data_IF_335787396961
#
_entry.id   IF_335787396961
#
_cell.length_a   1.000
_cell.length_b   1.000
_cell.length_c   1.000
_cell.angle_alpha   90.00
_cell.angle_beta   90.00
_cell.angle_gamma   90.00
#
_symmetry.space_group_name_H-M   'P 1'
#
loop_
_entity.id
_entity.type
_entity.pdbx_description
1 polymer ?
#
# COMPACT_ATOMS: atom_id res chain seq x y z
N UNK A 1 21.99 54.36 37.73
CA UNK A 1 20.96 55.60 36.92
C UNK A 1 21.75 54.97 35.26
N UNK A 2 21.12 54.41 34.90
CA UNK A 2 21.09 53.68 33.50
C UNK A 2 20.61 53.83 32.23
N UNK A 3 21.52 55.15 31.15
CA UNK A 3 20.56 55.52 30.21
C UNK A 3 19.91 54.24 29.46
N UNK A 4 18.76 54.66 29.04
CA UNK A 4 17.65 53.49 28.24
C UNK A 4 17.81 54.33 26.86
N UNK A 5 18.60 53.80 26.01
CA UNK A 5 18.83 54.01 24.56
C UNK A 5 17.52 53.83 23.50
N UNK A 6 17.10 55.09 23.59
CA UNK A 6 15.89 55.16 22.76
C UNK A 6 16.30 54.59 21.36
N UNK A 7 16.02 53.51 20.69
CA UNK A 7 15.99 53.19 19.16
C UNK A 7 15.75 54.43 18.32
N UNK A 8 16.58 55.39 17.56
CA UNK A 8 15.93 55.81 17.03
C UNK A 8 16.28 55.45 15.54
N UNK A 9 15.04 55.10 14.97
CA UNK A 9 14.79 54.84 13.86
C UNK A 9 13.13 54.59 12.94
N UNK A 10 12.41 54.69 14.02
CA UNK A 10 11.11 54.64 13.59
C UNK A 10 10.62 55.57 12.48
N UNK A 11 10.12 55.35 11.10
CA UNK A 11 9.61 56.70 10.20
C UNK A 11 8.32 55.68 10.31
N UNK A 12 7.16 56.49 10.74
CA UNK A 12 5.79 55.86 11.33
C UNK A 12 5.38 56.11 9.63
N UNK A 13 5.80 56.85 8.61
CA UNK A 13 5.15 56.89 7.22
C UNK A 13 5.46 55.68 6.41
N UNK A 14 6.75 54.75 6.73
CA UNK A 14 7.20 53.65 5.83
C UNK A 14 6.31 52.41 7.00
N UNK A 15 6.09 52.52 8.20
CA UNK A 15 5.86 51.37 9.17
C UNK A 15 4.48 51.01 8.86
N UNK A 16 3.88 51.85 8.66
CA UNK A 16 2.43 51.94 8.36
C UNK A 16 1.63 51.40 6.99
N UNK A 17 2.10 51.71 5.86
CA UNK A 17 1.61 50.48 4.53
C UNK A 17 2.60 48.97 4.71
N UNK A 18 3.52 49.45 5.45
CA UNK A 18 4.85 47.68 5.66
C UNK A 18 3.68 46.94 6.21
N UNK A 19 3.06 46.78 7.36
CA UNK A 19 2.23 46.43 8.62
C UNK A 19 0.82 46.16 8.29
N UNK A 20 0.57 47.22 6.83
CA UNK A 20 -1.27 47.00 6.37
C UNK A 20 -0.89 46.20 5.00
N UNK A 21 0.49 45.77 4.33
CA UNK A 21 0.48 44.95 3.57
C UNK A 21 0.96 43.58 4.42
N UNK A 22 2.21 43.24 5.47
CA UNK A 22 1.49 42.32 5.92
C UNK A 22 0.82 41.74 6.89
N UNK A 23 -0.37 42.47 7.20
CA UNK A 23 -1.68 42.13 7.66
C UNK A 23 -2.56 41.50 6.75
N UNK A 24 -2.35 42.14 5.56
CA UNK A 24 -3.10 41.08 4.39
C UNK A 24 -2.36 40.50 3.75
N UNK A 25 -1.39 40.33 3.74
CA UNK A 25 -0.59 39.03 2.94
C UNK A 25 -0.79 37.43 4.38
N UNK A 26 -0.92 37.77 5.26
CA UNK A 26 -1.50 37.11 6.41
C UNK A 26 -2.58 36.77 6.22
N UNK A 27 -3.83 37.45 6.41
CA UNK A 27 -5.22 37.13 6.27
C UNK A 27 -5.10 36.60 5.03
N UNK A 28 -4.77 36.79 3.88
CA UNK A 28 -5.17 36.15 2.45
C UNK A 28 -4.19 34.37 2.62
N UNK A 29 -3.47 34.40 3.46
CA UNK A 29 -2.50 33.18 3.50
C UNK A 29 -4.07 32.24 4.34
N UNK A 30 -4.15 32.67 5.61
CA UNK A 30 -5.02 31.99 6.28
C UNK A 30 -6.43 31.79 5.67
N UNK A 31 -6.54 33.18 5.05
CA UNK A 31 -7.73 32.60 4.07
C UNK A 31 -7.69 31.02 2.84
N UNK A 32 -6.54 31.32 2.81
CA UNK A 32 -6.33 30.15 1.46
C UNK A 32 -5.83 28.97 2.40
N UNK A 33 -5.54 28.53 3.70
CA UNK A 33 -5.42 28.06 4.99
C UNK A 33 -6.87 27.42 5.14
N UNK A 34 -7.72 28.17 5.16
CA UNK A 34 -9.19 28.05 5.30
C UNK A 34 -9.86 27.42 4.01
N UNK A 35 -9.49 27.31 2.95
CA UNK A 35 -10.10 26.98 1.70
C UNK A 35 -9.36 25.42 1.80
N UNK A 36 -8.48 25.62 1.86
CA UNK A 36 -8.02 23.75 2.04
C UNK A 36 -8.93 22.98 2.78
N UNK A 37 -9.18 21.92 2.32
CA UNK A 37 -10.29 21.29 3.23
C UNK A 37 -10.39 20.50 4.03
N UNK A 38 -10.57 20.65 5.13
CA UNK A 38 -9.61 19.99 6.81
C UNK A 38 -10.14 18.86 6.15
N UNK A 39 -8.77 17.86 6.94
CA UNK A 39 -8.96 16.33 6.72
C UNK A 39 -10.13 15.64 6.94
N UNK A 40 -11.05 16.36 7.66
CA UNK A 40 -12.96 15.63 7.86
C UNK A 40 -13.33 15.56 6.63
N UNK A 41 -13.11 16.45 5.38
CA UNK A 41 -13.45 16.07 4.06
C UNK A 41 -13.17 14.79 3.12
N UNK A 42 -12.07 14.55 3.92
CA UNK A 42 -11.46 12.85 3.09
C UNK A 42 -12.58 11.94 3.83
N UNK A 43 -13.09 12.48 4.78
CA UNK A 43 -14.20 11.56 5.72
C UNK A 43 -15.06 10.48 4.79
N UNK A 44 -15.53 11.40 3.30
CA UNK A 44 -16.19 10.89 2.15
C UNK A 44 -15.81 9.74 2.07
N UNK A 45 -14.62 9.20 1.77
CA UNK A 45 -13.92 8.04 1.60
C UNK A 45 -14.36 6.56 2.58
N UNK A 46 -14.18 7.10 3.81
CA UNK A 46 -14.59 6.37 4.88
C UNK A 46 -15.84 5.76 5.09
N UNK A 47 -17.16 6.52 4.49
CA UNK A 47 -17.95 5.86 4.43
C UNK A 47 -18.04 4.92 3.41
N UNK A 48 -17.54 5.23 2.19
CA UNK A 48 -17.48 3.50 1.23
C UNK A 48 -17.20 2.20 2.18
N UNK A 49 -17.01 2.25 3.02
CA UNK A 49 -17.07 0.82 3.94
C UNK A 49 -18.41 0.79 4.72
N UNK A 50 -19.31 2.22 5.26
CA UNK A 50 -20.48 1.94 6.05
C UNK A 50 -21.38 1.80 4.55
N UNK A 51 -21.22 1.40 3.78
CA UNK A 51 -22.26 1.85 1.96
C UNK A 51 -22.22 0.06 1.74
N UNK A 52 -21.23 -1.09 2.61
CA UNK A 52 -21.52 -2.36 2.61
C UNK A 52 -22.96 -2.03 3.23
N UNK A 53 -23.97 -2.87 2.06
CA UNK A 53 -25.54 -3.38 3.30
C UNK A 53 -24.93 -4.51 4.09
N UNK A 54 -24.87 -4.32 5.72
CA UNK A 54 -24.63 -5.07 6.45
C UNK A 54 -25.73 -6.14 6.27
N UNK A 55 -26.34 -6.88 5.42
CA UNK A 55 -26.74 -8.22 5.56
C UNK A 55 -26.68 -8.27 6.32
N UNK A 56 -26.83 -7.91 8.26
CA UNK A 56 -26.78 -8.99 9.52
C UNK A 56 -27.74 -10.16 8.89
N UNK A 57 -27.03 -11.12 8.84
CA UNK A 57 -27.39 -12.73 8.66
C UNK A 57 -28.28 -12.98 10.36
N UNK A 58 -29.94 -12.57 10.42
CA UNK A 58 -30.64 -13.04 11.44
C UNK A 58 -29.38 -14.18 11.99
N UNK A 59 -29.30 -14.50 12.96
CA UNK A 59 -28.62 -14.89 14.18
C UNK A 59 -28.93 -16.45 14.24
N UNK A 60 -29.97 -17.01 13.99
CA UNK A 60 -30.26 -17.80 13.47
C UNK A 60 -30.38 -19.07 12.47
N UNK A 61 -29.52 -18.72 11.45
CA UNK A 61 -29.41 -19.16 10.31
C UNK A 61 -27.27 -19.15 10.20
N UNK A 62 -27.27 -20.33 10.38
CA UNK A 62 -25.76 -20.67 10.22
C UNK A 62 -25.27 -20.75 8.79
N UNK A 63 -26.22 -20.81 7.75
CA UNK A 63 -25.69 -20.39 6.77
C UNK A 63 -25.01 -19.48 6.08
N UNK A 64 -23.40 -19.35 6.37
CA UNK A 64 -22.80 -18.37 6.11
C UNK A 64 -22.84 -18.27 4.51
N UNK A 65 -23.56 -17.41 4.25
CA UNK A 65 -23.55 -16.80 2.71
C UNK A 65 -22.23 -16.63 2.82
N UNK A 66 -21.09 -16.99 2.60
CA UNK A 66 -20.05 -16.19 2.42
C UNK A 66 -19.87 -15.16 1.53
N UNK A 67 -20.08 -14.06 2.11
CA UNK A 67 -20.19 -12.86 1.20
C UNK A 67 -18.68 -12.63 0.75
N UNK A 68 -18.65 -12.77 -0.39
CA UNK A 68 -16.98 -12.63 -1.02
C UNK A 68 -17.36 -11.22 -1.28
N UNK A 69 -16.33 -10.56 -0.46
CA UNK A 69 -16.31 -8.84 -0.80
C UNK A 69 -15.14 -8.52 -2.16
N UNK A 70 -15.94 -8.50 -3.31
CA UNK A 70 -15.38 -8.40 -4.23
C UNK A 70 -15.26 -6.61 -4.85
N UNK A 71 -13.97 -6.13 -5.33
CA UNK A 71 -13.71 -5.03 -5.88
C UNK A 71 -14.73 -5.03 -7.53
N UNK A 72 -15.15 -3.51 -6.67
CA UNK A 72 -15.89 -3.63 -7.74
C UNK A 72 -15.59 -3.50 -9.42
N UNK A 73 -16.22 -3.23 -10.26
CA UNK A 73 -15.35 -3.30 -11.69
C UNK A 73 -15.07 -1.61 -12.43
N UNK A 74 -15.95 -0.75 -11.29
CA UNK A 74 -15.84 0.48 -11.61
C UNK A 74 -14.70 0.94 -10.59
N UNK A 75 -14.57 0.29 -9.61
CA UNK A 75 -12.91 0.67 -8.62
C UNK A 75 -12.04 0.04 -9.46
N UNK A 76 -11.93 -1.02 -9.73
CA UNK A 76 -10.92 -1.74 -10.32
C UNK A 76 -10.08 -0.58 -12.12
N UNK A 77 -11.26 -0.34 -12.63
CA UNK A 77 -11.08 0.38 -13.57
C UNK A 77 -10.72 2.06 -13.16
N UNK A 78 -10.44 2.17 -11.92
CA UNK A 78 -9.55 3.16 -10.96
C UNK A 78 -8.25 3.13 -11.00
N UNK A 79 -7.99 1.89 -10.96
CA UNK A 79 -6.88 1.66 -10.38
C UNK A 79 -5.65 1.63 -11.75
N UNK A 80 -4.33 2.76 -11.53
CA UNK A 80 -3.63 2.91 -12.15
C UNK A 80 -2.94 1.62 -12.95
N UNK A 81 -2.28 1.87 -14.17
CA UNK A 81 -1.31 1.26 -14.33
C UNK A 81 -0.22 0.69 -13.86
N UNK A 82 0.35 -0.30 -12.95
CA UNK A 82 1.68 -0.61 -12.84
C UNK A 82 2.34 -1.13 -14.16
N UNK A 83 3.91 -0.47 -14.19
CA UNK A 83 4.79 -0.74 -14.86
C UNK A 83 5.97 -1.56 -14.58
N UNK A 84 6.39 -2.30 -13.36
CA UNK A 84 7.43 -2.76 -12.68
C UNK A 84 7.15 -2.93 -11.29
N UNK A 85 7.49 -4.06 -11.02
CA UNK A 85 7.62 -4.31 -9.22
C UNK A 85 8.59 -4.42 -8.88
N UNK A 86 8.71 -3.82 -7.45
CA UNK A 86 10.39 -4.58 -6.70
C UNK A 86 10.01 -5.23 -5.36
N UNK A 87 10.60 -4.60 -4.29
CA UNK A 87 10.86 -5.56 -3.42
C UNK A 87 9.99 -5.20 -2.53
N UNK A 88 8.98 -5.75 -1.76
CA UNK A 88 8.47 -4.70 -0.46
C UNK A 88 9.17 -4.43 0.62
N UNK A 89 10.46 -5.43 1.04
CA UNK A 89 11.28 -4.91 2.03
C UNK A 89 12.51 -3.92 1.56
N UNK A 90 13.36 -4.15 2.21
CA UNK A 90 14.84 -3.70 1.82
C UNK A 90 14.97 -2.38 1.37
N UNK A 91 15.59 -2.72 -0.13
CA UNK A 91 15.82 -1.94 -0.91
C UNK A 91 15.02 -2.49 -2.35
N UNK A 92 14.95 -1.79 -3.07
CA UNK A 92 13.97 -1.99 -4.88
C UNK A 92 14.35 -3.49 -4.99
N UNK A 93 15.53 -3.79 -4.89
CA UNK A 93 16.08 -4.78 -5.07
C UNK A 93 16.14 -6.48 -3.87
N UNK A 94 15.67 -5.67 -2.79
CA UNK A 94 15.54 -7.01 -1.53
C UNK A 94 16.54 -6.92 -1.34
N UNK A 95 17.73 -5.68 -1.41
CA UNK A 95 18.56 -6.00 -0.24
C UNK A 95 18.52 -6.40 1.09
N UNK A 96 19.73 -6.74 1.81
CA UNK A 96 19.44 -7.17 3.35
C UNK A 96 17.85 -8.10 3.33
N UNK A 97 17.52 -8.79 2.81
CA UNK A 97 16.33 -9.61 2.62
C UNK A 97 16.49 -11.06 2.34
N UNK A 98 16.16 -11.88 3.53
CA UNK A 98 15.78 -13.07 3.13
C UNK A 98 14.52 -13.46 3.26
N UNK A 99 14.03 -14.51 2.59
CA UNK A 99 12.87 -15.49 2.41
C UNK A 99 12.96 -17.10 3.05
N UNK A 100 12.69 -16.42 4.64
CA UNK A 100 12.18 -17.53 5.86
C UNK A 100 11.19 -18.43 5.69
N UNK A 101 10.62 -18.41 4.86
CA UNK A 101 9.36 -19.56 4.44
C UNK A 101 8.78 -18.97 2.84
N UNK A 102 9.79 -19.65 2.06
CA UNK A 102 8.90 -19.50 0.55
C UNK A 102 7.31 -20.30 0.23
N UNK A 103 7.21 -19.31 -1.11
CA UNK A 103 5.45 -19.79 -1.71
C UNK A 103 5.93 -21.54 -1.68
N UNK A 104 4.51 -22.17 -1.27
CA UNK A 104 4.57 -23.71 -1.60
C UNK A 104 5.36 -24.33 -0.66
N UNK A 105 6.05 -23.70 0.24
CA UNK A 105 6.97 -24.53 1.32
C UNK A 105 5.89 -25.28 1.94
N UNK A 106 6.32 -26.72 2.45
CA UNK A 106 5.48 -27.54 3.12
C UNK A 106 5.97 -27.28 4.37
N UNK A 107 4.38 -27.18 5.08
CA UNK A 107 4.09 -27.12 6.78
C UNK A 107 3.69 -28.52 6.91
N UNK A 108 4.74 -29.23 7.54
CA UNK A 108 4.33 -30.68 7.72
C UNK A 108 3.37 -30.56 9.18
N UNK A 109 3.63 -29.74 9.93
CA UNK A 109 2.53 -29.58 11.04
C UNK A 109 1.39 -29.26 10.87
N UNK A 110 0.95 -28.44 9.49
CA UNK A 110 -0.63 -28.14 9.61
C UNK A 110 -1.49 -29.19 7.76
N UNK A 111 0.11 -29.65 7.77
CA UNK A 111 -0.10 -30.55 6.40
C UNK A 111 -0.58 -30.00 5.01
N UNK A 112 -0.24 -28.93 5.00
CA UNK A 112 -0.53 -27.77 4.04
C UNK A 112 0.78 -26.66 3.63
N UNK A 113 0.95 -26.24 2.53
CA UNK A 113 1.83 -25.45 2.03
C UNK A 113 1.66 -23.90 2.32
N UNK A 114 2.65 -23.12 2.26
CA UNK A 114 2.41 -21.85 2.43
C UNK A 114 2.18 -21.38 1.54
N UNK A 115 1.36 -19.96 1.38
CA UNK A 115 0.56 -19.69 0.33
C UNK A 115 1.09 -17.87 0.16
N UNK A 116 2.68 -17.59 0.73
CA UNK A 116 3.56 -16.71 0.75
C UNK A 116 4.77 -16.62 0.55
N UNK A 117 5.41 -15.95 0.50
CA UNK A 117 6.38 -15.73 0.94
C UNK A 117 6.93 -14.77 2.56
N UNK A 118 7.83 -15.68 3.05
CA UNK A 118 8.21 -14.66 4.51
C UNK A 118 9.33 -14.13 4.87
N UNK A 119 9.23 -12.85 4.53
CA UNK A 119 10.39 -11.95 4.48
C UNK A 119 11.11 -11.31 5.65
N UNK A 120 12.29 -11.81 5.75
CA UNK A 120 12.66 -10.89 6.79
C UNK A 120 14.00 -10.55 6.85
N UNK A 121 14.25 -8.94 7.26
CA UNK A 121 15.72 -8.56 7.61
C UNK A 121 16.81 -9.29 7.73
N UNK A 122 18.22 -9.45 6.93
CA UNK A 122 19.15 -10.55 7.50
C UNK A 122 19.76 -10.74 8.99
N UNK A 123 19.37 -9.36 10.08
CA UNK A 123 19.33 -9.68 11.27
C UNK A 123 18.64 -10.92 11.61
N UNK A 124 17.88 -11.13 11.09
CA UNK A 124 17.02 -12.59 11.91
C UNK A 124 15.87 -11.55 13.06
N UNK A 125 14.98 -12.92 13.41
CA UNK A 125 14.03 -13.18 15.02
C UNK A 125 13.47 -11.67 14.47
N UNK A 126 13.42 -10.85 15.73
CA UNK A 126 12.70 -9.26 15.54
C UNK A 126 13.66 -8.23 15.56
N UNK A 127 14.59 -8.54 14.76
CA UNK A 127 15.19 -7.40 14.76
C UNK A 127 14.71 -6.30 13.58
N UNK A 128 14.43 -6.91 12.42
CA UNK A 128 13.19 -5.96 11.73
C UNK A 128 11.84 -5.73 11.83
N UNK A 129 11.38 -5.56 13.23
CA UNK A 129 10.39 -5.31 13.78
C UNK A 129 9.87 -3.85 13.86
N UNK A 130 9.33 -2.84 12.72
CA UNK A 130 9.34 -1.65 12.43
C UNK A 130 9.95 -1.61 11.36
N UNK A 131 10.75 -2.12 11.30
CA UNK A 131 11.33 -2.07 9.72
C UNK A 131 9.92 -1.43 8.61
N UNK A 132 10.69 -0.68 7.56
CA UNK A 132 9.50 -0.09 6.73
C UNK A 132 8.82 -1.23 5.48
N UNK A 133 8.06 -1.01 5.60
CA UNK A 133 7.09 -1.70 3.94
C UNK A 133 6.71 -1.36 3.15
N UNK A 134 6.97 -1.53 1.83
CA UNK A 134 6.95 -0.33 1.08
C UNK A 134 5.87 -0.74 -0.25
N UNK A 135 4.98 -0.52 -1.05
CA UNK A 135 4.22 -0.88 -1.80
C UNK A 135 5.57 -1.22 -3.38
N UNK A 136 4.95 -2.40 -3.61
CA UNK A 136 5.91 -2.75 -5.06
C UNK A 136 5.30 -2.16 -5.71
N UNK A 137 4.87 -1.78 -6.35
CA UNK A 137 4.43 -0.63 -7.46
C UNK A 137 3.56 0.25 -7.43
N UNK A 138 2.98 0.76 -8.59
CA UNK A 138 2.03 1.85 -8.60
C UNK A 138 0.13 1.14 -8.34
N UNK A 139 -0.41 1.68 -7.50
CA UNK A 139 -1.55 0.49 -7.28
C UNK A 139 -2.72 1.12 -6.63
N UNK A 140 -3.58 0.75 -6.07
CA UNK A 140 -5.16 1.24 -5.64
C UNK A 140 -5.18 -0.11 -4.30
N UNK A 141 -4.87 1.27 -3.32
CA UNK A 141 -5.40 0.13 -1.49
C UNK A 141 -7.51 -0.23 -1.56
N UNK A 142 -6.76 -1.69 -1.89
CA UNK A 142 -8.58 -2.17 -1.89
C UNK A 142 -9.09 -3.05 -0.02
N UNK A 143 -7.96 -2.76 0.45
CA UNK A 143 -7.80 -3.31 2.14
C UNK A 143 -6.78 -2.78 3.04
N UNK A 144 -7.33 -2.46 4.09
CA UNK A 144 -6.62 -1.48 4.96
C UNK A 144 -7.16 -2.04 6.74
N UNK A 145 -6.99 -3.06 7.28
CA UNK A 145 -7.31 -3.28 8.52
C UNK A 145 -6.94 -4.40 9.32
N UNK A 146 -6.84 -4.24 10.20
CA UNK A 146 -6.89 -5.72 11.26
C UNK A 146 -7.45 -6.89 10.60
N UNK A 147 -7.38 -7.83 10.44
CA UNK A 147 -8.13 -8.86 9.71
C UNK A 147 -8.59 -9.80 10.71
N UNK A 148 -7.90 -10.54 11.41
CA UNK A 148 -7.73 -11.18 12.14
C UNK A 148 -6.97 -11.43 13.24
N UNK A 149 -6.96 -12.64 14.24
CA UNK A 149 -5.95 -13.11 15.01
C UNK A 149 -4.83 -13.88 14.18
N UNK A 150 -3.95 -13.65 13.91
CA UNK A 150 -2.58 -14.49 13.26
C UNK A 150 -2.53 -14.21 11.93
N UNK A 151 -3.33 -13.03 10.82
CA UNK A 151 -3.64 -12.18 10.10
C UNK A 151 -2.36 -11.00 10.62
N UNK A 152 -2.77 -10.24 12.10
CA UNK A 152 -2.78 -8.70 12.35
C UNK A 152 -3.36 -7.93 11.23
N UNK A 153 -2.41 -6.97 11.16
CA UNK A 153 -2.75 -5.77 10.17
C UNK A 153 -2.30 -5.93 9.09
N UNK A 154 -2.99 -5.54 8.04
CA UNK A 154 -2.72 -6.11 6.67
C UNK A 154 -3.23 -5.19 5.67
N UNK A 155 -2.81 -5.38 4.80
CA UNK A 155 -2.88 -4.19 3.27
C UNK A 155 -3.11 -5.05 2.27
N UNK A 156 -3.83 -5.04 0.97
CA UNK A 156 -4.13 -5.39 -0.17
C UNK A 156 -3.95 -4.11 -1.16
N UNK A 157 -3.51 -4.33 -2.07
CA UNK A 157 -3.28 -3.43 -3.25
C UNK A 157 -3.75 -4.26 -4.30
N UNK A 158 -4.49 -3.07 -5.71
CA UNK A 158 -4.35 -3.96 -6.25
C UNK A 158 -3.58 -2.86 -7.16
N UNK A 159 -3.54 -3.85 -8.63
CA UNK A 159 -2.29 -3.17 -9.03
C UNK A 159 -2.96 -3.80 -10.90
N UNK A 160 -3.42 -2.54 -11.94
CA UNK A 160 -3.36 -3.53 -13.43
C UNK A 160 -2.44 -3.31 -14.00
N UNK A 161 -1.96 -4.55 -14.87
CA UNK A 161 -1.27 -4.65 -15.83
C UNK A 161 -1.76 -5.00 -17.48
N UNK A 162 -0.57 -4.76 -17.91
CA UNK A 162 -1.26 -4.59 -19.41
C UNK A 162 -2.27 -3.69 -19.59
N UNK A 163 -2.56 -3.72 -20.93
CA UNK A 163 -2.97 -2.24 -22.13
C UNK A 163 -4.91 -2.77 -23.04
N UNK A 164 -5.49 -2.02 -22.47
CA UNK A 164 -6.78 -2.26 -23.36
C UNK A 164 -7.66 -2.80 -22.80
N UNK A 165 -7.50 -4.34 -23.96
CA UNK A 165 -8.53 -5.31 -23.92
C UNK A 165 -7.54 -6.54 -22.89
N UNK A 166 -6.23 -6.47 -23.23
CA UNK A 166 -5.43 -7.24 -22.06
C UNK A 166 -5.21 -6.98 -20.78
N UNK A 167 -6.08 -6.25 -20.38
CA UNK A 167 -5.62 -5.28 -18.60
C UNK A 167 -6.01 -6.46 -18.02
N UNK A 168 -5.25 -7.04 -17.34
CA UNK A 168 -5.29 -7.71 -15.81
C UNK A 168 -5.07 -7.43 -14.67
N UNK A 169 -6.04 -7.71 -13.21
CA UNK A 169 -5.70 -7.19 -12.27
C UNK A 169 -4.93 -7.99 -11.72
N UNK A 170 -3.82 -7.39 -10.78
CA UNK A 170 -3.48 -8.42 -9.28
C UNK A 170 -3.23 -8.16 -8.42
N UNK A 171 -3.19 -9.23 -7.39
CA UNK A 171 -2.98 -8.13 -5.74
C UNK A 171 -1.85 -8.31 -5.32
N UNK A 172 -1.28 -7.39 -4.28
CA UNK A 172 -0.37 -7.65 -3.34
C UNK A 172 -0.69 -7.33 -2.29
N UNK A 173 -0.62 -8.67 -0.92
CA UNK A 173 -0.94 -8.44 0.25
C UNK A 173 0.04 -8.86 1.17
N UNK A 174 0.02 -7.48 1.76
CA UNK A 174 1.12 -7.22 2.83
C UNK A 174 0.66 -7.97 5.03
N UNK A 175 1.09 -8.13 5.13
CA UNK A 175 0.21 -8.87 6.71
C UNK A 175 1.08 -9.08 7.95
N UNK A 176 0.70 -9.14 8.92
CA UNK A 176 1.28 -9.58 9.76
C UNK A 176 1.71 -7.74 10.65
N UNK A 177 1.53 -6.73 9.84
CA UNK A 177 2.12 -5.58 9.65
C UNK A 177 1.59 -5.24 10.87
N UNK A 178 2.96 -4.46 11.98
CA UNK A 178 2.64 -3.52 13.39
C UNK A 178 1.92 -2.33 13.17
N UNK A 179 2.06 -1.30 12.17
CA UNK A 179 1.06 -0.24 11.57
C UNK A 179 0.89 -0.47 9.87
N UNK A 180 -0.21 0.65 9.67
CA UNK A 180 -0.35 0.92 8.02
C UNK A 180 -0.50 2.41 8.10
N UNK A 181 -0.09 2.97 7.06
CA UNK A 181 -0.01 4.17 6.95
C UNK A 181 -1.17 4.56 6.06
N UNK A 182 -1.88 3.84 5.27
CA UNK A 182 -2.23 4.18 3.97
C UNK A 182 -4.23 3.59 4.04
N UNK A 183 -5.26 4.16 3.51
CA UNK A 183 -6.67 4.16 3.41
C UNK A 183 -7.37 3.37 2.06
N UNK A 184 -8.10 2.42 2.20
CA UNK A 184 -8.72 2.17 1.64
C UNK A 184 -9.15 2.43 0.31
N UNK A 185 -8.83 3.19 -0.96
CA UNK A 185 -9.18 3.73 -2.09
C UNK A 185 -8.11 4.58 -2.49
N UNK A 186 -6.85 4.81 -1.33
CA UNK A 186 -5.92 5.66 -2.09
C UNK A 186 -5.01 5.17 -2.80
N UNK A 187 -4.62 5.88 -3.72
CA UNK A 187 -3.25 5.25 -4.71
C UNK A 187 -2.46 5.38 -4.01
N UNK A 188 -1.20 4.63 -4.17
CA UNK A 188 0.20 4.72 -4.04
C UNK A 188 1.33 4.37 -4.58
N UNK A 189 2.17 5.06 -4.44
CA UNK A 189 3.55 4.35 -5.75
C UNK A 189 3.95 3.68 -5.40
N UNK A 190 5.01 3.18 -6.23
CA UNK A 190 6.04 2.17 -6.20
C UNK A 190 6.95 2.92 -5.07
N UNK A 191 7.57 1.81 -4.05
CA UNK A 191 8.31 2.63 -2.73
C UNK A 191 7.76 3.14 -2.30
N UNK A 192 6.61 3.64 -2.02
CA UNK A 192 5.65 4.24 -1.10
C UNK A 192 5.77 3.79 0.20
N UNK A 193 6.00 3.91 1.43
CA UNK A 193 5.79 2.90 2.83
C UNK A 193 4.80 3.38 3.06
N UNK A 194 3.71 2.05 3.45
CA UNK A 194 2.36 1.47 3.35
C UNK A 194 2.49 1.19 4.66
N UNK A 195 3.08 1.08 5.01
CA UNK A 195 3.15 0.53 7.26
C UNK A 195 4.77 0.21 7.37
N UNK A 196 4.76 -0.62 8.55
CA UNK A 196 5.66 -1.19 9.04
C UNK A 196 5.65 -3.14 9.31
N UNK A 197 7.37 -3.58 9.23
CA UNK A 197 7.15 -5.30 9.73
C UNK A 197 6.67 -5.12 11.43
N UNK A 198 6.02 -6.03 11.35
CA UNK A 198 5.10 -6.69 12.82
C UNK A 198 5.26 -8.10 12.87
N UNK A 199 4.41 -8.53 14.04
CA UNK A 199 4.14 -10.07 14.02
C UNK A 199 3.00 -10.26 15.08
N UNK A 200 2.47 -9.81 13.99
CA UNK A 200 0.95 -10.05 14.49
C UNK A 200 0.80 -10.45 15.75
N UNK A 201 0.76 -9.01 16.92
CA UNK A 201 0.33 -9.11 18.22
C UNK A 201 1.27 -9.90 18.91
N UNK A 202 2.69 -10.25 18.72
CA UNK A 202 3.79 -11.10 19.37
C UNK A 202 3.40 -12.90 19.11
N UNK A 203 1.98 -13.41 17.67
CA UNK A 203 2.01 -14.46 17.31
C UNK A 203 3.29 -15.16 16.90
N UNK A 204 3.90 -14.17 15.98
CA UNK A 204 5.17 -14.50 14.74
C UNK A 204 6.39 -14.25 15.58
N UNK A 205 7.63 -14.42 15.35
CA UNK A 205 8.86 -13.57 14.99
C UNK A 205 8.48 -12.68 13.94
N UNK A 206 8.64 -11.54 14.28
CA UNK A 206 8.59 -10.75 12.88
C UNK A 206 8.99 -10.78 11.85
N UNK A 207 8.31 -10.48 10.81
CA UNK A 207 8.36 -10.76 9.28
C UNK A 207 7.42 -10.45 8.50
N UNK A 208 7.81 -9.79 7.52
CA UNK A 208 6.47 -9.57 6.40
C UNK A 208 6.10 -11.11 5.69
N UNK A 209 4.37 -10.93 5.51
CA UNK A 209 4.18 -11.96 4.98
C UNK A 209 3.26 -11.61 3.84
N UNK A 210 4.15 -11.92 2.42
CA UNK A 210 3.89 -11.28 1.61
C UNK A 210 3.21 -12.22 0.62
N UNK A 211 2.04 -12.00 -0.10
CA UNK A 211 0.92 -12.70 -1.08
C UNK A 211 1.59 -12.04 -2.25
N UNK A 212 1.08 -12.42 -3.10
CA UNK A 212 0.95 -12.06 -5.02
C UNK A 212 -0.55 -12.64 -5.24
N UNK A 213 -1.23 -12.43 -5.58
CA UNK A 213 -2.98 -12.96 -6.20
C UNK A 213 -3.58 -12.64 -7.75
N UNK A 214 -3.66 -13.11 -7.91
CA UNK A 214 -5.07 -13.02 -9.65
C UNK A 214 -5.92 -13.45 -8.82
N UNK A 215 -6.71 -12.18 -8.35
CA UNK A 215 -7.81 -12.05 -7.53
C UNK A 215 -8.32 -10.65 -7.74
N UNK A 216 -10.14 -10.49 -7.47
CA UNK A 216 -10.67 -9.20 -7.25
C UNK A 216 -11.44 -9.57 -6.05
N UNK A 217 -10.97 -10.47 -5.04
CA UNK A 217 -11.38 -10.51 -3.80
C UNK A 217 -10.76 -9.81 -2.70
N UNK A 218 -11.42 -9.17 -1.96
CA UNK A 218 -10.89 -8.06 -0.52
C UNK A 218 -10.77 -8.90 0.49
N UNK A 219 -10.97 -10.81 0.40
CA UNK A 219 -11.08 -10.89 1.62
C UNK A 219 -9.58 -11.65 2.16
N UNK A 220 -9.15 -11.53 3.30
CA UNK A 220 -7.64 -11.98 3.23
C UNK A 220 -7.53 -13.30 3.32
N UNK A 221 -8.28 -14.33 3.50
CA UNK A 221 -8.48 -15.67 2.95
C UNK A 221 -7.53 -16.53 3.74
N UNK A 222 -7.12 -17.65 3.09
CA UNK A 222 -5.96 -18.26 4.31
C UNK A 222 -4.57 -18.38 3.52
N UNK A 223 -3.73 -18.28 4.69
CA UNK A 223 -2.40 -18.68 4.53
C UNK A 223 -1.61 -19.84 4.14
N UNK A 224 -2.14 -20.80 4.17
CA UNK A 224 -1.97 -22.50 4.08
C UNK A 224 -2.97 -23.02 3.20
N UNK A 225 -2.71 -23.59 2.31
CA UNK A 225 -3.36 -25.02 1.27
C UNK A 225 -2.52 -25.99 0.71
N UNK A 226 -2.90 -26.69 0.42
CA UNK A 226 -2.63 -27.82 -0.05
C UNK A 226 -2.47 -27.35 -1.59
N UNK A 227 -3.11 -26.34 -2.23
CA UNK A 227 -3.19 -26.00 -3.95
C UNK A 227 -2.47 -24.37 -3.78
N UNK A 228 -2.02 -23.61 -4.94
CA UNK A 228 -2.15 -22.35 -4.63
C UNK A 228 -2.85 -21.37 -4.88
N UNK A 229 -4.58 -22.84 -5.08
CA UNK A 229 -5.47 -21.15 -4.86
C UNK A 229 -5.09 -20.32 -6.48
N UNK A 230 -5.82 -18.95 -5.73
CA UNK A 230 -5.37 -17.74 -6.87
C UNK A 230 -3.98 -17.19 -6.57
N UNK A 231 -3.17 -18.14 -5.53
CA UNK A 231 -1.46 -17.33 -5.08
C UNK A 231 -0.55 -17.44 -6.79
N UNK A 232 -0.10 -16.34 -6.81
CA UNK A 232 1.21 -16.71 -7.55
C UNK A 232 2.67 -16.59 -6.77
N UNK A 233 3.67 -17.14 -7.10
CA UNK A 233 4.76 -16.93 -6.28
C UNK A 233 5.48 -15.45 -6.16
N UNK A 234 5.38 -14.63 -5.38
CA UNK A 234 5.85 -13.41 -5.25
C UNK A 234 7.04 -12.98 -5.60
N UNK A 235 8.04 -13.77 -5.18
CA UNK A 235 9.10 -13.73 -5.62
C UNK A 235 9.69 -14.00 -7.22
N UNK A 236 8.72 -15.02 -7.72
CA UNK A 236 9.09 -14.73 -9.18
C UNK A 236 8.11 -14.02 -10.47
N UNK A 237 6.93 -13.72 -9.42
CA UNK A 237 6.10 -12.81 -9.91
C UNK A 237 7.17 -11.56 -9.84
N UNK A 238 7.78 -10.55 -9.07
CA UNK A 238 8.20 -9.62 -8.85
C UNK A 238 9.57 -9.68 -10.02
N UNK A 239 10.52 -10.75 -10.08
CA UNK A 239 11.51 -11.38 -11.14
C UNK A 239 10.83 -10.75 -12.31
N UNK A 240 9.83 -11.23 -12.46
CA UNK A 240 9.32 -11.14 -14.07
C UNK A 240 9.23 -9.79 -13.93
N UNK A 241 8.01 -9.29 -13.13
CA UNK A 241 7.69 -7.87 -13.93
C UNK A 241 8.83 -6.64 -13.18
N UNK A 242 9.54 -6.72 -13.11
CA UNK A 242 11.21 -5.74 -12.41
C UNK A 242 11.77 -5.03 -13.89
N UNK A 243 11.01 -5.78 -15.21
CA UNK A 243 11.61 -5.31 -16.29
C UNK A 243 13.13 -5.57 -16.38
N UNK A 244 14.04 -5.47 -17.95
CA UNK A 244 15.28 -5.20 -17.94
C UNK A 244 15.72 -3.92 -16.88
N UNK A 245 16.62 -3.96 -16.27
CA UNK A 245 17.30 -2.91 -15.50
C UNK A 245 17.53 -1.41 -16.38
N UNK A 246 16.90 -0.97 -16.79
CA UNK A 246 16.60 0.11 -17.26
C UNK A 246 15.95 0.96 -16.84
N UNK A 247 16.34 1.98 -15.88
CA UNK A 247 16.50 3.18 -15.28
C UNK A 247 15.61 3.91 -15.48
N UNK A 248 14.17 3.22 -15.89
CA UNK A 248 13.24 3.97 -16.12
C UNK A 248 12.66 5.09 -15.20
N UNK A 249 13.19 5.57 -14.46
CA UNK A 249 12.89 6.81 -13.71
C UNK A 249 13.79 8.23 -14.70
N UNK A 250 13.87 8.19 -15.46
CA UNK A 250 13.99 8.72 -16.33
C UNK A 250 12.99 8.73 -17.59
N UNK A 251 11.65 8.96 -17.10
CA UNK A 251 10.80 8.65 -18.11
C UNK A 251 10.74 9.79 -19.59
N UNK A 252 10.98 9.15 -20.29
CA UNK A 252 11.86 10.03 -21.76
C UNK A 252 10.17 9.64 -21.90
N UNK A 253 9.34 10.39 -22.93
CA UNK A 253 7.77 9.59 -24.01
C UNK A 253 8.21 8.95 -24.32
N UNK A 254 9.37 8.35 -25.00
CA UNK A 254 9.93 7.07 -25.88
C UNK A 254 9.73 5.79 -25.20
N UNK A 255 9.88 5.68 -24.16
CA UNK A 255 10.10 4.81 -23.14
C UNK A 255 8.70 3.96 -22.98
N UNK A 256 7.64 4.38 -22.82
CA UNK A 256 6.21 4.11 -23.00
C UNK A 256 5.95 3.81 -24.08
N UNK A 257 6.98 3.88 -25.07
CA UNK A 257 6.38 3.42 -26.65
C UNK A 257 7.08 1.36 -26.77
N UNK A 258 8.24 1.68 -25.96
CA UNK A 258 8.45 0.16 -26.03
C UNK A 258 7.98 -1.25 -24.89
N UNK A 259 6.29 -0.79 -24.50
CA UNK A 259 6.00 -1.78 -24.07
C UNK A 259 5.42 -3.03 -24.95
N UNK A 260 5.61 -3.19 -26.38
CA UNK A 260 5.46 -4.37 -26.71
C UNK A 260 5.97 -5.82 -26.43
N UNK A 261 7.15 -5.28 -25.73
CA UNK A 261 7.62 -6.49 -24.84
C UNK A 261 6.86 -7.00 -23.68
N UNK A 262 5.51 -6.23 -23.16
CA UNK A 262 4.97 -6.93 -22.18
C UNK A 262 4.17 -7.69 -22.24
N UNK A 263 3.51 -7.99 -23.90
CA UNK A 263 2.28 -8.68 -24.37
C UNK A 263 2.86 -10.04 -23.85
N UNK A 264 3.95 -10.35 -23.97
CA UNK A 264 4.27 -11.86 -24.14
C UNK A 264 4.18 -12.83 -23.20
N UNK A 265 4.21 -11.95 -21.80
CA UNK A 265 3.66 -12.79 -20.31
C UNK A 265 2.18 -13.22 -20.24
N UNK A 266 2.21 -14.03 -20.72
CA UNK A 266 1.02 -15.08 -20.71
C UNK A 266 0.97 -15.83 -19.36
N UNK A 267 0.24 -15.10 -18.40
CA UNK A 267 -0.46 -16.02 -17.35
C UNK A 267 -1.22 -17.12 -17.67
N UNK A 268 -1.08 -18.17 -17.12
CA UNK A 268 -2.15 -19.34 -17.45
C UNK A 268 -2.75 -19.31 -16.20
N UNK A 269 -4.06 -18.84 -16.32
CA UNK A 269 -4.89 -18.93 -15.07
C UNK A 269 -5.64 -19.99 -14.76
#
# INVERSE_FOLDING_TARGET
MDQVKLIKGFNPRIALPVLLVSIFVVGLFLWILGQIPSKSNWVILRDFNEWRPHIVPDSTDKTYLQSFDFVRPIESALTPKSVRFDSPLGSEHGAMVYNAQPFMMANLRLGSNHLADDLNGIGGMNTDLGDPVYAISLGRVIYAAYASEGWGNMVIIEHAIGDGQSRKYVQSVYAHLKEFYVLVGSIVRRGEVIGEVGNADGKYPAHLHFEMRASNVTDPGRGYSKKSLNRMDPTLTIKKWRGVDNDVLNLSPSVLESEENLETLEFDF
#
